data_IF_839967268897
#
_entry.id   IF_839967268897
#
_cell.length_a   1.000
_cell.length_b   1.000
_cell.length_c   1.000
_cell.angle_alpha   90.00
_cell.angle_beta   90.00
_cell.angle_gamma   90.00
#
_symmetry.space_group_name_H-M   'P 1'
#
loop_
_entity.id
_entity.type
_entity.pdbx_description
1 polymer ?
#
# COMPACT_ATOMS: atom_id res chain seq x y z
N UNK A 1 -73.45 66.52 -27.46
CA UNK A 1 -74.66 67.44 -27.65
C UNK A 1 -75.88 67.91 -26.47
N UNK A 2 -76.02 67.30 -25.30
CA UNK A 2 -75.98 67.68 -24.22
C UNK A 2 -75.62 68.44 -23.27
N UNK A 3 -74.56 68.76 -23.94
CA UNK A 3 -73.80 69.62 -23.15
C UNK A 3 -73.97 71.28 -23.42
N UNK A 4 -74.26 71.32 -25.15
CA UNK A 4 -74.82 72.23 -26.32
C UNK A 4 -76.07 72.58 -26.16
N UNK A 5 -76.60 72.12 -25.55
CA UNK A 5 -78.24 72.57 -25.70
C UNK A 5 -78.85 73.93 -25.08
N UNK A 6 -80.02 74.77 -25.33
CA UNK A 6 -80.40 76.03 -25.48
C UNK A 6 -80.74 75.87 -24.10
N UNK A 7 -80.11 76.71 -23.06
CA UNK A 7 -80.53 76.83 -21.74
C UNK A 7 -82.00 77.92 -21.82
N UNK A 8 -82.84 78.20 -21.26
CA UNK A 8 -83.87 78.34 -21.28
C UNK A 8 -84.09 79.48 -19.92
N UNK A 9 -83.61 80.84 -20.75
CA UNK A 9 -83.34 82.05 -19.91
C UNK A 9 -84.68 82.00 -18.51
N UNK A 10 -83.85 82.77 -17.24
CA UNK A 10 -84.44 82.56 -16.02
C UNK A 10 -84.47 81.05 -15.54
N UNK A 11 -84.07 79.81 -15.91
CA UNK A 11 -84.39 78.90 -15.39
C UNK A 11 -83.22 78.09 -15.39
N UNK A 12 -83.43 77.01 -14.64
CA UNK A 12 -81.79 76.15 -14.78
C UNK A 12 -82.23 75.01 -15.73
N UNK A 13 -83.38 74.85 -16.26
CA UNK A 13 -84.14 73.90 -17.59
C UNK A 13 -83.13 74.19 -18.62
N UNK A 14 -82.61 73.06 -19.09
CA UNK A 14 -81.93 72.78 -20.44
C UNK A 14 -83.02 72.24 -21.13
N UNK A 15 -82.89 72.81 -22.35
CA UNK A 15 -84.11 71.85 -23.84
C UNK A 15 -83.29 71.10 -24.68
N UNK A 16 -83.94 69.61 -24.38
CA UNK A 16 -83.05 68.73 -24.48
C UNK A 16 -84.00 67.50 -25.63
N UNK A 17 -84.09 67.01 -26.76
CA UNK A 17 -84.28 66.39 -27.64
C UNK A 17 -84.78 65.21 -27.02
N UNK A 18 -86.10 64.38 -27.17
CA UNK A 18 -86.11 63.61 -26.40
C UNK A 18 -86.39 62.47 -26.94
N UNK A 19 -86.28 62.54 -28.23
CA UNK A 19 -86.01 61.45 -29.01
C UNK A 19 -84.47 60.84 -28.71
N UNK A 20 -83.62 62.23 -29.47
CA UNK A 20 -82.25 61.67 -29.66
C UNK A 20 -81.53 61.40 -27.97
N UNK A 21 -82.31 61.85 -26.65
CA UNK A 21 -81.70 61.47 -25.14
C UNK A 21 -82.07 60.08 -24.91
N UNK A 22 -83.00 59.55 -25.72
CA UNK A 22 -83.95 58.64 -25.30
C UNK A 22 -83.01 57.30 -26.20
N UNK A 23 -82.59 57.82 -28.03
CA UNK A 23 -82.15 57.20 -28.33
C UNK A 23 -80.55 56.83 -27.85
N UNK A 24 -79.92 57.63 -26.79
CA UNK A 24 -78.63 57.83 -26.85
C UNK A 24 -79.19 56.61 -25.25
N UNK A 25 -80.05 56.92 -24.12
CA UNK A 25 -80.46 56.04 -23.18
C UNK A 25 -80.53 54.86 -23.45
N UNK A 26 -81.33 54.46 -24.86
CA UNK A 26 -81.39 53.03 -25.41
C UNK A 26 -80.21 52.36 -25.91
N UNK A 27 -79.60 52.94 -26.74
CA UNK A 27 -78.10 52.53 -26.79
C UNK A 27 -77.74 52.11 -25.56
N UNK A 28 -77.16 52.81 -24.36
CA UNK A 28 -76.47 52.41 -23.31
C UNK A 28 -77.65 51.33 -22.69
N UNK A 29 -78.47 51.31 -22.89
CA UNK A 29 -79.47 50.03 -22.01
C UNK A 29 -79.13 48.73 -22.68
N UNK A 30 -78.98 48.62 -23.81
CA UNK A 30 -78.26 47.75 -24.86
C UNK A 30 -77.33 47.32 -24.64
N UNK A 31 -76.43 47.89 -24.78
CA UNK A 31 -74.51 47.88 -24.87
C UNK A 31 -74.15 47.67 -22.85
N UNK A 32 -74.85 48.44 -22.15
CA UNK A 32 -74.11 48.34 -20.45
C UNK A 32 -73.81 47.19 -20.20
N UNK A 33 -75.34 46.46 -20.43
CA UNK A 33 -75.59 45.01 -19.84
C UNK A 33 -74.14 43.76 -20.18
N UNK A 34 -73.73 43.86 -21.51
CA UNK A 34 -72.88 43.18 -21.84
C UNK A 34 -71.72 43.39 -21.39
N UNK A 35 -71.36 44.98 -21.80
CA UNK A 35 -70.05 45.59 -21.19
C UNK A 35 -69.77 45.16 -19.52
N UNK A 36 -70.73 44.84 -18.54
CA UNK A 36 -70.46 44.51 -17.15
C UNK A 36 -70.18 43.21 -17.43
N UNK A 37 -71.22 42.19 -18.12
CA UNK A 37 -70.57 41.00 -18.24
C UNK A 37 -69.41 40.55 -18.09
N UNK A 38 -68.99 40.85 -19.54
CA UNK A 38 -67.58 41.07 -19.87
C UNK A 38 -66.46 41.88 -18.67
N UNK A 39 -66.61 43.10 -18.30
CA UNK A 39 -66.17 43.07 -17.27
C UNK A 39 -65.62 42.27 -15.97
N UNK A 40 -67.27 41.26 -15.88
CA UNK A 40 -67.10 40.56 -14.63
C UNK A 40 -66.09 39.00 -15.26
N UNK A 41 -66.38 38.71 -16.36
CA UNK A 41 -65.46 37.76 -17.19
C UNK A 41 -63.97 37.65 -16.59
N UNK A 42 -63.43 39.63 -16.84
CA UNK A 42 -62.02 39.37 -17.05
C UNK A 42 -61.58 39.32 -15.66
N UNK A 43 -62.39 39.92 -14.77
CA UNK A 43 -62.16 39.89 -12.80
C UNK A 43 -61.97 37.95 -12.75
N UNK A 44 -62.46 37.43 -13.01
CA UNK A 44 -63.15 35.97 -12.96
C UNK A 44 -62.10 35.39 -13.35
N UNK A 45 -61.39 35.67 -14.76
CA UNK A 45 -60.64 34.86 -15.89
C UNK A 45 -59.04 35.35 -14.76
N UNK A 46 -58.64 37.04 -14.35
CA UNK A 46 -57.51 37.07 -13.16
C UNK A 46 -57.55 36.50 -12.24
N UNK A 47 -59.00 36.56 -11.37
CA UNK A 47 -58.83 35.68 -10.07
C UNK A 47 -58.49 34.43 -10.47
N UNK A 48 -59.42 33.27 -11.42
CA UNK A 48 -58.67 32.25 -12.04
C UNK A 48 -56.71 31.94 -12.11
N UNK A 49 -56.14 33.09 -12.78
CA UNK A 49 -54.79 33.37 -13.43
C UNK A 49 -54.05 33.76 -12.18
N UNK A 50 -54.61 34.33 -11.48
CA UNK A 50 -53.75 34.45 -9.89
C UNK A 50 -53.63 33.62 -9.17
N UNK A 51 -54.53 32.61 -8.96
CA UNK A 51 -54.89 31.14 -8.28
C UNK A 51 -53.40 30.23 -8.97
N UNK A 52 -53.94 30.55 -10.38
CA UNK A 52 -52.88 29.22 -10.96
C UNK A 52 -51.59 29.65 -10.58
N UNK A 53 -51.20 30.65 -11.04
CA UNK A 53 -49.59 31.23 -10.77
C UNK A 53 -49.37 31.19 -8.98
N UNK A 54 -50.11 31.95 -8.31
CA UNK A 54 -49.91 31.18 -6.81
C UNK A 54 -49.56 29.68 -6.39
N UNK A 55 -50.52 28.79 -6.98
CA UNK A 55 -50.43 27.06 -7.24
C UNK A 55 -49.09 27.19 -7.37
N UNK A 56 -48.73 27.69 -8.97
CA UNK A 56 -47.15 27.17 -9.79
C UNK A 56 -46.49 28.07 -8.77
N UNK A 57 -46.00 28.85 -7.99
CA UNK A 57 -45.07 29.27 -7.53
C UNK A 57 -44.74 28.74 -6.15
N UNK A 58 -45.89 28.23 -5.41
CA UNK A 58 -45.88 27.24 -4.23
C UNK A 58 -45.27 25.56 -4.79
N UNK A 59 -45.56 25.31 -5.82
CA UNK A 59 -44.93 24.20 -6.78
C UNK A 59 -43.62 24.43 -6.84
N UNK A 60 -43.16 25.35 -7.29
CA UNK A 60 -41.67 25.54 -7.92
C UNK A 60 -41.09 25.78 -6.56
N UNK A 61 -41.43 26.51 -5.26
CA UNK A 61 -40.83 26.60 -3.82
C UNK A 61 -40.43 24.92 -2.80
N UNK A 62 -41.60 24.06 -2.72
CA UNK A 62 -41.55 22.95 -2.44
C UNK A 62 -40.81 22.58 -3.32
N UNK A 63 -40.76 22.32 -5.07
CA UNK A 63 -39.70 21.28 -5.57
C UNK A 63 -38.38 21.83 -5.46
N UNK A 64 -37.86 22.89 -4.87
CA UNK A 64 -36.47 24.04 -4.91
C UNK A 64 -36.40 23.30 -3.66
N UNK A 65 -37.20 23.25 -2.44
CA UNK A 65 -36.65 22.63 -1.43
C UNK A 65 -36.45 21.70 -1.16
N UNK A 66 -37.47 20.45 -1.65
CA UNK A 66 -36.69 19.31 -1.63
C UNK A 66 -35.63 19.16 -2.26
N UNK A 67 -35.53 19.21 -3.23
CA UNK A 67 -34.22 19.12 -3.95
C UNK A 67 -32.76 20.04 -3.15
N UNK A 68 -33.08 20.69 -2.55
CA UNK A 68 -31.96 21.49 -1.85
C UNK A 68 -32.01 20.40 -0.54
N UNK A 69 -33.02 19.58 0.20
CA UNK A 69 -32.88 19.19 1.19
C UNK A 69 -32.01 17.42 0.70
N UNK A 70 -32.03 17.09 -0.62
CA UNK A 70 -31.99 16.08 -0.90
C UNK A 70 -30.34 15.89 -1.18
N UNK A 71 -29.77 17.75 -1.59
CA UNK A 71 -28.43 17.70 -1.90
C UNK A 71 -27.71 17.30 -0.43
N UNK A 72 -28.34 18.55 0.38
CA UNK A 72 -27.70 18.17 1.73
C UNK A 72 -27.53 17.46 2.16
N UNK A 73 -28.10 16.44 2.19
CA UNK A 73 -28.00 14.72 2.25
C UNK A 73 -27.09 14.12 1.73
N UNK A 74 -27.19 13.88 0.55
CA UNK A 74 -25.86 13.75 -0.25
C UNK A 74 -24.28 14.46 0.13
N UNK A 75 -24.43 15.54 0.51
CA UNK A 75 -23.48 15.91 0.82
C UNK A 75 -23.09 15.97 2.71
N UNK A 76 -23.94 15.12 3.28
CA UNK A 76 -23.41 14.74 4.67
C UNK A 76 -23.10 13.45 4.61
N UNK A 77 -23.53 12.43 3.65
CA UNK A 77 -23.03 11.37 3.05
C UNK A 77 -21.51 11.05 2.55
N UNK A 78 -21.41 12.19 1.73
CA UNK A 78 -19.89 12.78 1.38
C UNK A 78 -19.30 13.25 2.30
N UNK A 79 -19.30 13.82 3.40
CA UNK A 79 -18.03 14.33 3.89
C UNK A 79 -18.34 13.36 5.25
N UNK A 80 -19.13 12.46 5.16
CA UNK A 80 -18.80 11.12 6.60
C UNK A 80 -17.71 10.39 5.77
N UNK A 81 -18.34 9.74 4.31
CA UNK A 81 -17.20 8.96 3.89
C UNK A 81 -15.77 9.46 4.16
N UNK A 82 -15.62 11.03 3.59
CA UNK A 82 -14.48 11.36 3.31
C UNK A 82 -13.89 11.60 4.82
N UNK A 83 -14.54 11.36 5.76
CA UNK A 83 -13.50 11.36 7.55
C UNK A 83 -13.39 9.81 7.65
N UNK A 84 -14.23 9.26 7.36
CA UNK A 84 -13.83 7.43 7.22
C UNK A 84 -12.62 6.77 6.95
N UNK A 85 -12.55 8.07 5.26
CA UNK A 85 -11.76 7.43 4.62
C UNK A 85 -10.16 7.96 5.32
N UNK A 86 -10.11 9.20 5.41
CA UNK A 86 -9.36 9.95 6.09
C UNK A 86 -8.89 9.58 7.52
N UNK A 87 -10.10 8.74 8.29
CA UNK A 87 -9.59 7.64 9.44
C UNK A 87 -8.61 6.72 9.35
N UNK A 88 -9.37 6.19 8.18
CA UNK A 88 -9.04 4.89 7.45
C UNK A 88 -7.45 4.85 7.00
N UNK A 89 -6.86 5.75 6.49
CA UNK A 89 -5.40 6.20 5.82
C UNK A 89 -4.72 6.67 6.89
N UNK A 90 -4.97 7.16 7.48
CA UNK A 90 -3.85 7.53 9.24
C UNK A 90 -4.26 6.10 9.92
N UNK A 91 -4.63 5.54 10.24
CA UNK A 91 -4.45 4.03 10.73
C UNK A 91 -4.18 3.58 9.78
N UNK A 92 -4.08 3.31 8.63
CA UNK A 92 -2.84 2.31 7.75
C UNK A 92 -1.64 3.08 7.90
N UNK A 93 -2.16 4.57 7.46
CA UNK A 93 0.19 4.79 7.72
C UNK A 93 0.95 4.93 9.41
N UNK A 94 -0.03 4.60 10.13
CA UNK A 94 0.24 4.24 11.64
C UNK A 94 0.49 3.20 11.66
N UNK A 95 -0.20 1.84 11.08
CA UNK A 95 -0.08 0.52 10.81
C UNK A 95 1.40 0.14 10.60
N UNK A 96 1.91 0.85 9.20
CA UNK A 96 2.75 0.77 8.12
C UNK A 96 3.85 1.38 8.86
N UNK A 97 4.12 1.86 9.54
CA UNK A 97 5.03 3.15 10.30
C UNK A 97 5.96 1.99 11.46
N UNK A 98 4.53 1.59 12.25
CA UNK A 98 4.93 0.67 13.47
C UNK A 98 5.41 -0.77 12.90
N UNK A 99 4.85 -1.31 11.48
CA UNK A 99 5.45 -2.66 11.12
C UNK A 99 6.67 -2.78 10.87
N UNK A 100 6.84 -1.75 10.24
CA UNK A 100 8.50 -0.52 9.33
C UNK A 100 9.18 -1.25 10.39
N UNK A 101 9.00 -0.30 11.29
CA UNK A 101 9.53 -0.04 12.10
C UNK A 101 10.54 -1.29 13.24
N UNK A 102 8.95 -2.43 13.58
CA UNK A 102 9.32 -3.51 13.95
C UNK A 102 10.09 -4.59 13.46
N UNK A 103 9.69 -4.38 11.65
CA UNK A 103 10.18 -4.93 10.83
C UNK A 103 12.44 -5.03 11.08
N UNK A 104 12.26 -3.46 10.70
CA UNK A 104 13.89 -3.31 10.60
C UNK A 104 14.63 -3.51 12.09
N UNK A 105 14.10 -3.39 13.46
CA UNK A 105 14.28 -3.67 14.91
C UNK A 105 14.27 -5.66 14.43
N UNK A 106 13.50 -6.41 14.29
CA UNK A 106 13.89 -7.74 14.24
C UNK A 106 15.16 -8.02 12.97
N UNK A 107 15.15 -7.29 11.28
CA UNK A 107 16.29 -7.54 10.89
C UNK A 107 17.68 -7.12 11.73
N UNK A 108 17.65 -6.00 12.06
CA UNK A 108 18.92 -6.13 12.74
C UNK A 108 19.50 -6.81 13.96
N UNK A 109 18.46 -7.05 14.71
CA UNK A 109 18.56 -8.33 15.91
C UNK A 109 19.47 -9.44 15.30
N UNK A 110 18.30 -9.91 14.45
CA UNK A 110 19.07 -11.24 13.88
C UNK A 110 19.99 -10.87 12.87
N UNK A 111 20.70 -9.64 11.89
CA UNK A 111 21.90 -9.69 11.76
C UNK A 111 22.93 -9.49 12.63
N UNK A 112 22.52 -9.02 13.85
CA UNK A 112 23.66 -9.05 15.09
C UNK A 112 24.10 -10.59 15.75
N UNK A 113 22.93 -11.13 15.65
CA UNK A 113 22.77 -12.51 15.86
C UNK A 113 23.88 -13.38 15.21
N UNK A 114 23.42 -13.53 13.55
CA UNK A 114 24.37 -13.71 12.94
C UNK A 114 25.71 -13.48 12.70
N UNK A 115 25.78 -12.35 12.83
CA UNK A 115 27.31 -11.57 12.99
C UNK A 115 28.21 -12.36 14.18
N UNK A 116 27.41 -12.77 15.40
CA UNK A 116 28.18 -13.40 16.52
C UNK A 116 28.41 -14.58 16.20
N UNK A 117 27.32 -15.44 15.87
CA UNK A 117 27.36 -16.65 15.89
C UNK A 117 28.98 -17.39 14.70
N UNK A 118 28.45 -16.47 13.26
CA UNK A 118 29.83 -16.40 12.21
C UNK A 118 31.38 -16.08 13.10
N UNK A 119 31.46 -14.67 13.98
CA UNK A 119 32.52 -14.88 14.15
C UNK A 119 33.04 -16.01 15.46
N UNK A 120 32.29 -16.17 16.38
CA UNK A 120 32.77 -17.52 17.25
C UNK A 120 33.09 -18.58 16.59
N UNK A 121 32.03 -18.94 15.45
CA UNK A 121 32.66 -19.92 14.43
C UNK A 121 33.80 -20.08 13.45
N UNK A 122 34.15 -18.48 13.18
CA UNK A 122 35.34 -18.47 12.68
C UNK A 122 36.47 -18.45 13.73
N UNK A 123 36.74 -18.13 15.30
CA UNK A 123 37.32 -17.71 15.88
C UNK A 123 37.67 -19.57 16.38
N UNK A 124 36.37 -20.51 16.23
CA UNK A 124 36.54 -22.24 16.65
C UNK A 124 37.40 -22.79 15.79
N UNK A 125 37.13 -22.42 14.22
CA UNK A 125 38.14 -23.38 13.19
C UNK A 125 39.82 -22.99 13.17
N UNK A 126 39.14 -21.47 13.35
CA UNK A 126 41.07 -21.15 13.20
C UNK A 126 41.87 -21.64 14.72
N UNK A 127 41.41 -22.05 15.67
CA UNK A 127 41.56 -22.84 16.83
C UNK A 127 41.87 -24.76 16.58
N UNK A 128 40.61 -24.93 16.27
CA UNK A 128 40.73 -25.94 15.61
C UNK A 128 42.11 -26.53 14.40
N UNK A 129 42.00 -25.39 13.87
CA UNK A 129 43.53 -25.62 12.80
C UNK A 129 44.42 -25.75 13.17
N UNK A 130 44.36 -24.87 14.33
CA UNK A 130 45.72 -24.85 15.15
C UNK A 130 46.46 -25.85 15.63
N UNK A 131 45.33 -26.65 16.56
CA UNK A 131 45.33 -27.91 17.38
C UNK A 131 46.17 -28.79 16.34
N UNK A 132 45.39 -29.26 15.09
CA UNK A 132 45.04 -30.02 14.19
C UNK A 132 46.68 -29.55 14.03
N UNK A 133 47.49 -28.69 13.13
CA UNK A 133 48.58 -27.73 12.85
C UNK A 133 49.42 -28.68 14.20
N UNK A 134 49.61 -28.40 15.24
CA UNK A 134 49.98 -28.57 16.62
C UNK A 134 50.34 -30.23 16.65
N UNK A 135 49.52 -30.88 16.65
CA UNK A 135 49.12 -32.36 16.70
C UNK A 135 50.11 -33.02 15.95
N UNK A 136 49.89 -32.81 14.71
CA UNK A 136 50.61 -33.14 13.08
C UNK A 136 52.67 -33.04 13.15
N UNK A 137 52.37 -31.73 14.00
CA UNK A 137 53.84 -31.55 14.09
C UNK A 137 54.70 -32.04 14.52
N UNK A 138 53.78 -32.42 16.35
CA UNK A 138 54.11 -33.04 16.91
C UNK A 138 54.75 -35.19 16.88
N UNK A 139 53.46 -35.13 15.75
CA UNK A 139 53.45 -36.36 15.38
C UNK A 139 54.61 -36.45 14.55
N UNK A 140 54.97 -35.68 13.36
CA UNK A 140 55.81 -35.87 12.59
C UNK A 140 57.65 -35.91 13.38
N UNK A 141 57.60 -34.93 14.72
CA UNK A 141 58.96 -35.38 15.38
C UNK A 141 58.99 -36.31 15.76
N UNK A 142 57.89 -36.40 16.46
CA UNK A 142 57.76 -38.28 16.87
C UNK A 142 58.70 -39.16 16.54
N UNK A 143 58.09 -39.04 14.87
CA UNK A 143 58.37 -40.53 13.80
C UNK A 143 59.29 -40.15 13.44
N UNK A 144 60.32 -38.92 12.96
CA UNK A 144 61.13 -38.71 12.84
C UNK A 144 62.59 -39.32 14.10
N UNK A 145 62.10 -38.77 15.23
CA UNK A 145 62.85 -39.43 16.62
C UNK A 145 62.46 -40.68 15.93
N UNK A 146 62.23 -41.31 16.46
CA UNK A 146 61.78 -42.96 16.17
C UNK A 146 62.74 -43.65 15.10
N UNK A 147 62.77 -43.30 14.03
CA UNK A 147 63.53 -43.24 12.70
C UNK A 147 64.90 -43.11 13.19
N UNK A 148 65.58 -41.69 13.89
CA UNK A 148 66.59 -41.73 14.20
C UNK A 148 66.93 -42.55 14.89
N UNK A 149 66.43 -43.03 16.36
CA UNK A 149 66.99 -44.03 16.82
C UNK A 149 67.43 -45.31 16.46
N UNK A 150 66.08 -45.47 15.55
CA UNK A 150 66.31 -46.93 14.64
C UNK A 150 67.82 -46.98 14.00
N UNK A 151 67.95 -45.94 13.23
CA UNK A 151 69.18 -45.71 12.24
C UNK A 151 70.08 -46.01 13.04
N UNK A 152 70.30 -45.27 14.71
CA UNK A 152 71.31 -45.22 14.94
C UNK A 152 71.98 -46.53 15.98
N UNK A 153 70.89 -47.02 16.28
CA UNK A 153 71.09 -48.69 16.69
C UNK A 153 71.73 -49.40 15.38
N UNK A 154 71.07 -49.28 14.21
CA UNK A 154 71.43 -50.19 12.79
C UNK A 154 72.96 -49.65 12.41
N UNK A 155 73.28 -48.90 13.16
CA UNK A 155 75.03 -48.15 12.70
C UNK A 155 75.88 -48.73 14.05
N UNK A 156 75.30 -48.87 14.79
CA UNK A 156 76.04 -49.37 15.87
C UNK A 156 76.28 -51.29 15.67
N UNK A 157 75.10 -52.17 15.60
CA UNK A 157 75.32 -53.09 14.70
C UNK A 157 76.71 -53.61 14.39
N UNK A 158 76.05 -52.69 12.45
CA UNK A 158 77.00 -52.64 11.65
C UNK A 158 78.58 -52.48 12.50
N UNK A 159 78.65 -51.27 12.87
CA UNK A 159 80.15 -51.35 13.53
C UNK A 159 80.78 -52.43 14.42
N UNK A 160 79.80 -53.07 14.96
CA UNK A 160 79.97 -53.93 16.11
C UNK A 160 80.43 -55.35 14.93
N UNK A 161 79.36 -55.04 14.22
CA UNK A 161 79.46 -56.80 13.15
C UNK A 161 80.51 -56.79 12.28
N UNK A 162 81.39 -55.47 11.86
CA UNK A 162 82.58 -55.65 10.84
C UNK A 162 83.55 -55.44 12.37
N UNK A 163 83.99 -54.70 13.50
CA UNK A 163 84.77 -54.75 14.38
C UNK A 163 85.12 -56.44 14.32
N UNK A 164 84.09 -57.48 14.76
CA UNK A 164 83.90 -58.76 14.77
C UNK A 164 84.84 -59.29 13.81
N UNK A 165 84.20 -58.89 12.47
CA UNK A 165 85.17 -59.89 11.08
C UNK A 165 86.49 -58.84 10.90
N UNK A 166 87.09 -57.88 11.82
CA UNK A 166 88.52 -57.53 11.69
C UNK A 166 89.16 -58.30 12.61
N UNK A 167 88.82 -58.82 13.88
CA UNK A 167 88.86 -59.61 15.00
C UNK A 167 89.06 -61.33 14.42
N UNK A 168 88.16 -61.61 13.29
CA UNK A 168 88.88 -62.95 12.59
C UNK A 168 89.20 -62.56 11.71
N UNK A 169 90.69 -63.20 10.98
CA UNK A 169 91.54 -63.25 9.80
C UNK A 169 90.81 -64.53 9.23
N UNK A 170 91.05 -64.79 8.05
CA UNK A 170 90.37 -65.72 6.63
C UNK A 170 91.25 -66.61 6.98
N UNK A 171 90.84 -67.69 7.86
CA UNK A 171 91.74 -69.16 8.01
C UNK A 171 92.01 -69.45 6.53
N UNK A 172 93.24 -69.44 5.79
CA UNK A 172 93.77 -70.20 4.90
C UNK A 172 93.63 -71.51 5.01
N UNK A 173 92.96 -72.03 4.22
CA UNK A 173 92.98 -73.65 4.06
C UNK A 173 93.50 -74.05 2.89
N UNK A 174 95.12 -75.13 2.89
CA UNK A 174 95.94 -75.02 1.86
C UNK A 174 95.03 -76.15 0.44
N UNK A 175 95.08 -76.84 -0.57
CA UNK A 175 95.05 -77.74 -1.09
C UNK A 175 95.90 -79.09 -1.08
N UNK A 176 94.93 -80.10 -1.01
CA UNK A 176 95.61 -81.28 -1.07
C UNK A 176 94.70 -82.42 -1.99
N UNK A 177 95.62 -82.73 -2.95
CA UNK A 177 95.56 -83.82 -3.94
C UNK A 177 94.72 -84.58 -3.67
N UNK A 178 94.25 -85.26 -5.29
CA UNK A 178 94.03 -87.16 -5.37
C UNK A 178 94.78 -87.92 -4.34
N UNK A 179 93.65 -88.96 -4.77
CA UNK A 179 94.29 -90.24 -4.54
C UNK A 179 92.69 -91.30 -4.88
N UNK A 180 92.94 -91.76 -5.99
CA UNK A 180 91.97 -92.59 -6.84
C UNK A 180 91.49 -94.02 -5.26
N UNK A 181 90.36 -94.44 -5.89
CA UNK A 181 89.89 -95.97 -4.94
C UNK A 181 88.84 -96.44 -4.69
N UNK A 182 87.82 -96.39 -6.05
CA UNK A 182 87.30 -98.10 -6.28
C UNK A 182 85.96 -98.00 -5.09
N UNK A 183 85.07 -98.14 -5.35
CA UNK A 183 84.53 -99.67 -5.33
C UNK A 183 83.40 -100.27 -4.73
N UNK A 184 81.65 -100.09 -4.88
CA UNK A 184 81.15 -101.34 -4.42
C UNK A 184 80.66 -101.20 -3.29
N UNK A 185 79.30 -101.64 -3.05
CA UNK A 185 78.18 -102.20 -3.70
C UNK A 185 76.46 -101.58 -3.23
#
# INVERSE_FOLDING_TARGET
MLLDSPRLPLSRWTLVDEEQLLDQLDLLRIHLPSAFQDAKDIIRNKEEILLEAENYAQDIVEAAERRAAEILDEMGLIRQAEMEARQIRQQIQQECDVIHEQTMQEVEQLRRQIQQEVEEMRVMAIAECEEIQRGADDYADRVLRDMEQQMADMIRVIRNGRQQLQLDPPSGHPPHSAGEGRSHR
#
